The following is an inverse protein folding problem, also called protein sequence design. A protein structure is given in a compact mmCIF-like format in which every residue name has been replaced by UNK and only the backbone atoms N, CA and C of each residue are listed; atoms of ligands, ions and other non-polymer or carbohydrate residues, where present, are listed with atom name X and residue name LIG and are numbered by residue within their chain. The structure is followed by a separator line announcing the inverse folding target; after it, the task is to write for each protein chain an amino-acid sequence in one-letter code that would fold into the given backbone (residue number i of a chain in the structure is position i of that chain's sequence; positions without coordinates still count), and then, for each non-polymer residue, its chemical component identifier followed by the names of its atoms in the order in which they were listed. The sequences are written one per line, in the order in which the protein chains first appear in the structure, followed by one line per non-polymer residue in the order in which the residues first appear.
data_IF_482925297087
#
_entry.id   IF_482925297087
#
_cell.length_a   1.000
_cell.length_b   1.000
_cell.length_c   1.000
_cell.angle_alpha   90.00
_cell.angle_beta   90.00
_cell.angle_gamma   90.00
#
_symmetry.space_group_name_H-M   'P 1'
#
loop_
_entity.id
_entity.type
_entity.pdbx_description
1 polymer ?
#
# COMPACT_ATOMS: atom_id res chain seq x y z
N UNK A 1 -4.28 -6.98 6.08
CA UNK A 1 -3.70 -5.39 5.54
C UNK A 1 -3.36 -4.56 6.77
N UNK A 2 -2.33 -3.84 6.68
CA UNK A 2 -1.81 -2.76 7.69
C UNK A 2 -0.90 -1.74 7.39
N UNK A 3 -0.83 -0.68 8.08
CA UNK A 3 -0.12 0.21 8.24
C UNK A 3 0.85 1.22 8.70
N UNK A 4 2.23 1.29 8.14
CA UNK A 4 3.10 1.68 9.13
C UNK A 4 3.37 2.85 8.59
N UNK A 5 3.00 4.02 9.19
CA UNK A 5 3.03 5.17 9.42
C UNK A 5 4.47 5.88 10.19
N UNK A 6 4.48 7.21 10.25
CA UNK A 6 5.30 8.07 11.07
C UNK A 6 7.09 7.32 10.13
N UNK A 7 7.33 7.68 9.16
CA UNK A 7 8.16 7.54 8.43
C UNK A 7 8.65 9.01 7.38
N UNK A 8 10.21 8.71 7.51
CA UNK A 8 10.76 10.29 7.16
C UNK A 8 10.25 10.33 5.60
N UNK A 9 9.92 11.41 5.51
CA UNK A 9 9.10 12.14 4.07
C UNK A 9 9.88 11.71 2.69
N UNK A 10 9.62 10.95 2.02
CA UNK A 10 10.03 10.44 0.88
C UNK A 10 10.40 12.19 -0.09
N UNK A 11 10.95 12.41 -1.41
CA UNK A 11 11.02 13.21 -2.37
C UNK A 11 9.35 13.35 -2.81
N UNK A 12 8.83 12.18 -3.14
CA UNK A 12 7.55 12.16 -3.60
C UNK A 12 5.86 12.14 -2.44
N UNK A 13 6.66 12.17 -1.13
CA UNK A 13 5.44 13.01 -0.01
C UNK A 13 4.53 11.36 0.27
N UNK A 14 5.44 10.43 0.38
CA UNK A 14 5.08 9.36 1.04
C UNK A 14 5.90 9.13 1.93
N UNK A 15 4.96 8.83 3.18
CA UNK A 15 5.35 8.81 4.81
C UNK A 15 4.62 7.31 5.63
N UNK A 16 3.76 6.72 4.56
CA UNK A 16 3.07 5.18 5.04
C UNK A 16 3.69 4.81 4.35
N UNK A 17 3.72 3.15 4.29
CA UNK A 17 3.70 2.06 3.78
C UNK A 17 2.44 0.78 3.67
N UNK A 18 1.59 0.62 3.13
CA UNK A 18 0.83 0.34 2.92
C UNK A 18 1.12 -1.28 2.75
N UNK A 19 0.85 -2.53 3.80
CA UNK A 19 1.80 -3.82 3.61
C UNK A 19 -0.03 -4.36 3.40
N UNK A 20 0.55 -5.43 2.37
CA UNK A 20 -0.80 -6.19 2.51
C UNK A 20 -0.16 -7.89 1.79
N UNK A 21 -0.89 -8.80 3.48
CA UNK A 21 0.14 -10.13 3.18
C UNK A 21 -1.19 -11.18 2.11
N UNK A 22 -0.72 -11.34 1.32
CA UNK A 22 -1.25 -12.52 0.86
C UNK A 22 -1.03 -13.95 0.98
N UNK A 23 -2.18 -14.31 1.89
CA UNK A 23 -2.20 -15.43 2.56
C UNK A 23 -1.65 -16.94 1.71
N UNK A 24 -2.17 -17.02 0.20
CA UNK A 24 -2.38 -17.79 -0.58
C UNK A 24 -1.00 -18.39 -1.64
N UNK A 25 0.05 -16.79 -1.89
CA UNK A 25 1.37 -17.51 -2.22
C UNK A 25 2.00 -16.99 -1.29
N UNK A 26 2.10 -16.51 0.07
CA UNK A 26 2.54 -16.36 1.30
C UNK A 26 3.39 -15.06 0.92
N UNK A 27 3.30 -13.94 -0.47
CA UNK A 27 3.76 -12.91 -0.72
C UNK A 27 3.49 -11.88 0.29
N UNK A 28 4.22 -10.83 0.20
CA UNK A 28 3.69 -9.55 1.27
C UNK A 28 4.15 -8.27 0.25
N UNK A 29 3.42 -7.69 -0.36
CA UNK A 29 3.49 -6.56 -1.56
C UNK A 29 3.79 -5.19 -0.25
N UNK A 30 4.71 -4.20 -0.63
CA UNK A 30 4.51 -2.86 0.16
C UNK A 30 4.93 -1.92 -0.37
N UNK A 31 3.27 -0.94 -0.33
CA UNK A 31 2.98 0.18 -1.57
C UNK A 31 3.11 1.39 -0.42
N UNK A 32 3.76 2.57 -0.48
CA UNK A 32 4.13 3.56 -0.33
C UNK A 32 3.63 4.48 -0.87
N UNK A 33 2.41 4.72 0.69
CA UNK A 33 1.51 5.81 0.29
C UNK A 33 2.04 7.10 0.97
N UNK A 34 1.28 8.64 0.50
CA UNK A 34 0.71 9.43 1.23
C UNK A 34 0.05 9.35 2.59
N UNK A 35 0.13 10.06 3.54
CA UNK A 35 -0.69 10.21 4.67
C UNK A 35 -1.73 11.10 3.93
N UNK A 36 -3.32 10.39 4.34
CA UNK A 36 -4.61 11.25 4.12
C UNK A 36 -5.16 11.21 2.21
N UNK A 37 -4.61 9.58 1.54
CA UNK A 37 -4.96 9.26 0.42
C UNK A 37 -6.54 8.77 0.93
N UNK A 38 -6.89 9.26 0.22
CA UNK A 38 -8.84 8.46 -0.42
C UNK A 38 -8.74 7.24 -0.29
N UNK A 39 -9.58 6.95 0.50
CA UNK A 39 -10.26 5.09 0.05
C UNK A 39 -10.34 4.78 -1.23
N UNK A 40 -11.16 5.54 -2.05
CA UNK A 40 -11.44 5.57 -3.37
C UNK A 40 -9.85 5.24 -4.35
N UNK A 41 -9.13 5.82 -3.82
CA UNK A 41 -7.79 5.79 -4.75
C UNK A 41 -6.88 4.49 -3.66
N UNK A 42 -7.12 4.44 -2.50
CA UNK A 42 -6.17 2.93 -2.25
C UNK A 42 -7.02 1.87 -2.55
N UNK A 43 -8.46 2.02 -2.97
CA UNK A 43 -8.79 0.72 -3.54
C UNK A 43 -8.64 0.61 -4.95
N UNK A 44 -8.39 1.98 -6.34
CA UNK A 44 -8.19 1.57 -7.23
C UNK A 44 -6.38 1.11 -7.15
N UNK A 45 -5.74 1.00 -6.13
CA UNK A 45 -4.14 0.70 -6.40
C UNK A 45 -4.29 -0.70 -5.44
N UNK A 46 -5.25 -1.18 -4.74
CA UNK A 46 -5.31 -2.34 -4.45
C UNK A 46 -5.52 -3.33 -5.68
N UNK A 47 -6.35 -2.99 -6.53
CA UNK A 47 -6.97 -3.49 -7.65
C UNK A 47 -5.89 -3.59 -8.85
N UNK A 48 -5.23 -2.95 -8.89
CA UNK A 48 -4.10 -2.36 -10.26
C UNK A 48 -2.82 -3.61 -9.32
N UNK A 49 -2.44 -2.87 -8.36
CA UNK A 49 -0.79 -3.99 -7.46
C UNK A 49 -1.06 -5.24 -7.16
N UNK A 50 -2.68 -5.75 -6.54
CA UNK A 50 -2.69 -6.93 -5.98
C UNK A 50 -3.55 -7.58 -6.37
N UNK A 51 -4.88 -7.40 -7.20
CA UNK A 51 -5.95 -7.87 -7.26
C UNK A 51 -5.31 -8.47 -8.76
N UNK A 52 -5.12 -7.75 -10.09
CA UNK A 52 -3.98 -8.07 -11.33
C UNK A 52 -3.39 -9.29 -11.40
N UNK A 53 -2.42 -9.28 -9.96
CA UNK A 53 -1.63 -10.54 -9.89
C UNK A 53 -2.16 -12.07 -9.59
N UNK A 54 -3.61 -12.00 -9.38
CA UNK A 54 -4.24 -13.32 -9.17
C UNK A 54 -5.55 -13.26 -10.52
#
# INVERSE_FOLDING_TARGET
MDFVGGLPRTARGNEVIWVIVDRLTKSAHFIAIKTGVLVSKLAEIYIEHIVRLH
#
